data_IF_714783604978
#
_entry.id   IF_714783604978
#
_cell.length_a   1.000
_cell.length_b   1.000
_cell.length_c   1.000
_cell.angle_alpha   90.00
_cell.angle_beta   90.00
_cell.angle_gamma   90.00
#
_symmetry.space_group_name_H-M   'P 1'
#
loop_
_entity.id
_entity.type
_entity.pdbx_description
1 polymer ?
#
# COMPACT_ATOMS: atom_id res chain seq x y z
N UNK A 1 -12.09 -9.29 -17.34
CA UNK A 1 -11.14 -8.88 -15.71
C UNK A 1 -10.09 -8.88 -15.75
N UNK A 2 -9.18 -8.39 -15.10
CA UNK A 2 -7.92 -8.31 -14.80
C UNK A 2 -7.56 -9.18 -13.68
N UNK A 3 -6.75 -10.32 -13.19
CA UNK A 3 -6.72 -10.65 -12.09
C UNK A 3 -6.51 -9.16 -10.78
N UNK A 4 -6.70 -9.86 -10.00
CA UNK A 4 -6.56 -8.66 -8.46
C UNK A 4 -5.00 -9.19 -7.92
N UNK A 5 -4.72 -8.15 -7.25
CA UNK A 5 -3.53 -8.13 -6.02
C UNK A 5 -3.91 -9.16 -4.61
N UNK A 6 -3.23 -10.24 -4.76
CA UNK A 6 -3.66 -11.00 -3.81
C UNK A 6 -2.73 -10.77 -2.52
N UNK A 7 -2.88 -10.43 -1.49
CA UNK A 7 -1.84 -10.24 -0.23
C UNK A 7 -1.96 -10.87 0.24
N UNK A 8 -0.21 -11.25 1.10
CA UNK A 8 0.12 -11.94 2.38
C UNK A 8 0.93 -10.50 3.11
N UNK A 9 0.59 -10.35 4.44
CA UNK A 9 1.45 -9.65 5.19
C UNK A 9 1.23 -10.36 6.83
N UNK A 10 2.81 -9.80 7.01
CA UNK A 10 2.94 -9.79 8.80
C UNK A 10 2.67 -8.52 9.47
N UNK A 11 2.44 -8.95 10.51
CA UNK A 11 2.07 -7.27 11.53
C UNK A 11 3.53 -7.62 12.91
N UNK A 12 4.03 -6.08 12.63
CA UNK A 12 5.33 -6.66 14.07
C UNK A 12 4.64 -4.71 14.87
N UNK A 13 4.86 -5.53 15.84
CA UNK A 13 4.49 -3.97 16.90
C UNK A 13 5.83 -3.45 17.35
N UNK A 14 5.88 -2.40 17.73
CA UNK A 14 7.26 -2.05 18.28
C UNK A 14 6.94 -0.81 19.35
N UNK A 15 7.09 -0.06 20.47
CA UNK A 15 6.81 0.96 21.43
C UNK A 15 6.78 1.98 20.64
N UNK A 16 6.15 2.57 20.19
CA UNK A 16 5.89 3.73 18.86
C UNK A 16 6.13 3.81 17.57
N UNK A 17 6.26 2.38 17.01
CA UNK A 17 5.41 2.41 15.98
C UNK A 17 5.12 0.77 15.50
N UNK A 18 3.94 0.49 14.30
CA UNK A 18 3.76 -0.84 13.88
C UNK A 18 4.30 -0.85 12.50
N UNK A 19 4.80 -2.10 11.98
CA UNK A 19 5.00 -2.50 10.68
C UNK A 19 4.13 -3.60 10.34
N UNK A 20 3.56 -3.07 8.62
CA UNK A 20 2.89 -4.19 8.46
C UNK A 20 3.89 -4.30 6.82
N UNK A 21 4.57 -5.83 6.65
CA UNK A 21 5.21 -5.85 5.68
C UNK A 21 4.41 -6.89 4.42
N UNK A 22 4.68 -7.04 3.72
CA UNK A 22 3.61 -7.70 2.62
C UNK A 22 4.39 -7.70 1.47
N UNK A 23 3.62 -8.93 1.16
CA UNK A 23 4.24 -9.10 -0.19
C UNK A 23 2.41 -9.05 -1.05
N UNK A 24 2.16 -8.75 -2.56
CA UNK A 24 1.22 -8.77 -3.00
C UNK A 24 1.72 -9.18 -4.83
N UNK A 25 0.38 -10.44 -4.83
CA UNK A 25 0.87 -11.23 -6.42
C UNK A 25 -0.43 -11.05 -7.25
N UNK A 26 0.00 -10.68 -8.70
CA UNK A 26 -1.35 -10.86 -9.50
C UNK A 26 -0.84 -11.41 -11.11
N UNK A 27 -0.95 -12.90 -11.21
CA UNK A 27 -0.21 -13.76 -12.17
C UNK A 27 1.10 -14.53 -12.44
N UNK A 28 1.73 -13.26 -13.10
CA UNK A 28 3.21 -13.76 -12.99
C UNK A 28 3.87 -12.34 -12.39
N UNK A 29 2.94 -11.43 -11.57
CA UNK A 29 3.47 -9.84 -10.77
C UNK A 29 3.93 -10.51 -9.66
N UNK A 30 4.63 -10.30 -8.97
CA UNK A 30 4.91 -10.01 -7.60
C UNK A 30 5.78 -8.92 -7.30
N UNK A 31 5.65 -7.85 -6.09
CA UNK A 31 5.20 -6.80 -5.30
C UNK A 31 5.78 -7.69 -4.05
N UNK A 32 6.68 -6.55 -3.05
CA UNK A 32 6.92 -6.47 -1.79
C UNK A 32 6.96 -4.74 -1.38
N UNK A 33 6.37 -5.18 -0.11
CA UNK A 33 6.00 -3.52 0.46
C UNK A 33 5.99 -3.53 2.17
N UNK A 34 6.44 -2.28 2.40
CA UNK A 34 6.65 -2.19 3.76
C UNK A 34 5.71 -0.96 4.15
N UNK A 35 4.61 -1.36 5.00
CA UNK A 35 4.43 0.40 5.63
C UNK A 35 4.27 0.30 7.17
N UNK A 36 4.98 1.45 7.37
CA UNK A 36 4.84 1.70 8.49
C UNK A 36 4.39 2.72 9.35
N UNK A 37 4.01 2.19 10.25
CA UNK A 37 2.62 3.44 11.33
C UNK A 37 3.19 3.77 12.18
N UNK A 38 3.67 5.03 12.77
CA UNK A 38 4.63 5.80 13.47
C UNK A 38 3.43 6.31 14.56
N UNK A 39 3.83 6.85 15.28
CA UNK A 39 2.73 8.04 16.39
C UNK A 39 2.61 9.34 15.59
N UNK A 40 2.84 10.22 14.56
CA UNK A 40 2.55 10.95 14.04
C UNK A 40 2.66 10.28 12.18
N UNK A 41 3.46 9.66 12.17
CA UNK A 41 3.41 9.49 10.48
C UNK A 41 3.38 8.26 9.71
N UNK A 42 3.20 8.23 8.61
CA UNK A 42 3.22 7.09 7.64
C UNK A 42 4.08 6.45 6.72
N UNK A 43 4.80 6.18 7.24
CA UNK A 43 5.73 5.48 6.09
C UNK A 43 5.50 4.62 4.33
N UNK A 44 5.88 4.24 3.12
CA UNK A 44 5.28 3.73 2.61
C UNK A 44 6.66 3.26 1.64
N UNK A 45 7.19 2.26 1.65
CA UNK A 45 8.10 1.49 0.76
C UNK A 45 7.89 0.46 0.00
N UNK A 46 7.88 0.40 -1.21
CA UNK A 46 7.20 -0.56 -2.48
C UNK A 46 8.93 -0.53 -2.67
N UNK A 47 8.72 -2.28 -3.02
CA UNK A 47 9.84 -2.37 -3.16
C UNK A 47 9.77 -3.65 -4.98
N UNK A 48 8.69 -2.61 -5.91
CA UNK A 48 8.31 -3.56 -7.36
C UNK A 48 7.80 -2.68 -7.93
N UNK A 49 7.38 -3.54 -9.08
CA UNK A 49 6.45 -3.13 -10.50
C UNK A 49 5.60 -1.43 -9.86
N UNK A 50 6.04 -0.11 -10.68
CA UNK A 50 5.48 0.86 -10.75
C UNK A 50 3.72 0.76 -10.78
N UNK A 51 3.34 -0.34 -11.75
CA UNK A 51 2.11 -0.53 -11.64
C UNK A 51 1.22 -0.86 -10.23
N UNK A 52 2.05 -1.80 -9.95
CA UNK A 52 1.44 -1.99 -8.24
C UNK A 52 1.78 -0.97 -7.08
N UNK A 53 2.50 -0.02 -7.50
CA UNK A 53 2.83 0.92 -6.58
C UNK A 53 1.79 2.12 -6.44
N UNK A 54 1.13 2.29 -8.00
CA UNK A 54 -0.04 3.49 -8.33
C UNK A 54 -1.19 2.57 -7.62
N UNK A 55 -1.40 1.57 -8.26
CA UNK A 55 -2.81 0.63 -7.73
C UNK A 55 -2.76 0.58 -6.03
N UNK A 56 -1.81 0.34 -5.40
CA UNK A 56 -1.85 0.33 -3.82
C UNK A 56 -1.94 1.42 -3.43
N UNK A 57 -0.92 2.92 -4.14
CA UNK A 57 -1.55 3.95 -3.37
C UNK A 57 -3.15 4.38 -3.71
N UNK A 58 -3.48 4.21 -4.79
CA UNK A 58 -5.21 4.43 -4.57
C UNK A 58 -6.33 3.26 -3.62
N UNK A 59 -5.21 2.47 -3.67
CA UNK A 59 -5.85 1.20 -2.24
C UNK A 59 -6.11 2.19 -0.82
N UNK A 60 -4.91 2.86 -0.55
CA UNK A 60 -4.59 3.46 0.83
C UNK A 60 -5.44 4.77 0.77
N UNK A 61 -5.37 5.86 -0.44
CA UNK A 61 -6.09 6.87 -0.70
C UNK A 61 -7.19 6.95 0.47
N UNK A 62 -8.22 6.11 0.41
CA UNK A 62 -9.64 6.46 1.43
C UNK A 62 -8.82 7.51 2.34
N UNK A 63 -8.53 6.19 3.33
CA UNK A 63 -7.36 6.01 4.84
C UNK A 63 -6.55 6.91 4.93
N UNK A 64 -5.36 7.44 4.30
CA UNK A 64 -4.11 8.11 4.37
C UNK A 64 -4.59 9.28 3.61
N UNK A 65 -5.41 9.49 2.29
CA UNK A 65 -5.64 10.95 1.89
C UNK A 65 -4.11 10.83 0.69
N UNK A 66 -3.83 12.39 0.69
CA UNK A 66 -2.76 11.96 -0.53
C UNK A 66 -1.24 12.33 0.23
N UNK A 67 -0.21 11.86 -0.35
CA UNK A 67 1.01 11.70 0.49
C UNK A 67 1.39 13.39 1.00
N UNK A 68 1.99 13.44 1.94
CA UNK A 68 2.75 14.62 1.96
C UNK A 68 3.88 14.98 0.98
N UNK A 69 4.68 13.76 1.03
CA UNK A 69 6.05 13.53 0.10
C UNK A 69 5.50 12.06 -0.46
N UNK A 70 6.42 12.44 -2.27
CA UNK A 70 6.45 11.19 -3.30
C UNK A 70 4.52 11.15 -3.61
N UNK A 71 4.36 10.20 -4.51
CA UNK A 71 5.29 9.00 -4.77
C UNK A 71 6.36 9.41 -5.46
N UNK A 72 7.69 9.02 -4.80
CA UNK A 72 9.18 9.34 -5.47
C UNK A 72 9.63 8.31 -5.98
N UNK A 73 9.79 8.02 -7.08
CA UNK A 73 10.97 6.86 -7.37
C UNK A 73 12.19 7.02 -6.80
N UNK A 74 12.49 6.07 -6.27
CA UNK A 74 13.56 6.31 -5.85
C UNK A 74 14.79 5.68 -6.64
N UNK A 75 15.39 6.20 -7.29
CA UNK A 75 16.66 5.41 -8.39
C UNK A 75 17.77 4.96 -7.52
N UNK A 76 18.23 3.35 -7.39
CA UNK A 76 19.03 2.89 -6.39
C UNK A 76 19.89 2.26 -7.17
N UNK A 77 20.14 3.63 -8.07
CA UNK A 77 21.80 3.64 -9.03
C UNK A 77 21.96 2.21 -10.03
N UNK A 78 22.32 1.69 -10.37
CA UNK A 78 22.91 1.23 -11.96
C UNK A 78 22.28 -0.38 -11.36
N UNK A 79 21.18 -0.84 -10.74
CA UNK A 79 20.88 -1.78 -10.20
C UNK A 79 19.16 -2.27 -10.83
N UNK A 80 19.12 -1.17 -11.58
CA UNK A 80 17.67 -1.44 -11.91
C UNK A 80 17.29 -2.13 -13.76
N UNK A 81 17.51 -3.31 -14.02
CA UNK A 81 17.28 -3.62 -15.00
C UNK A 81 15.92 -3.71 -15.79
N UNK A 82 15.08 -2.50 -15.44
CA UNK A 82 13.71 -2.19 -16.28
C UNK A 82 13.51 -0.80 -15.04
N UNK A 83 12.98 0.11 -15.89
CA UNK A 83 11.80 1.32 -15.46
C UNK A 83 10.66 0.96 -14.92
N UNK A 84 10.29 -0.58 -15.22
CA UNK A 84 9.18 -0.96 -14.16
C UNK A 84 9.50 -1.59 -12.75
N UNK A 85 10.34 -1.67 -12.27
CA UNK A 85 11.04 -2.30 -10.90
C UNK A 85 10.84 -1.17 -9.85
N UNK A 86 10.83 0.27 -10.54
CA UNK A 86 11.70 1.10 -9.36
C UNK A 86 10.96 1.63 -8.23
N UNK A 87 11.78 0.94 -6.97
CA UNK A 87 10.99 1.53 -5.96
C UNK A 87 10.15 2.88 -5.46
N UNK A 88 9.27 2.75 -5.00
CA UNK A 88 8.48 3.82 -5.01
C UNK A 88 8.20 4.26 -3.03
N UNK A 89 8.72 4.98 -2.61
CA UNK A 89 8.33 5.63 -1.13
C UNK A 89 7.05 7.21 -1.22
N UNK A 90 6.57 6.91 -0.36
CA UNK A 90 5.40 7.97 0.31
C UNK A 90 5.19 8.19 1.55
N UNK A 91 5.22 8.94 1.77
CA UNK A 91 4.96 9.81 3.56
C UNK A 91 3.82 10.42 3.74
N UNK A 92 3.33 10.18 4.79
CA UNK A 92 1.80 10.99 5.38
C UNK A 92 2.02 11.56 6.94
N UNK A 93 1.61 12.49 7.17
CA UNK A 93 1.41 12.87 8.55
C UNK A 93 -0.06 12.60 8.80
N UNK A 94 0.08 11.70 9.98
CA UNK A 94 -1.08 11.63 10.45
C UNK A 94 -1.12 12.28 12.29
N UNK A 95 -2.51 12.58 12.87
CA UNK A 95 -3.06 12.84 13.69
C UNK A 95 -2.09 11.54 15.12
N UNK A 96 -1.77 11.83 15.62
CA UNK A 96 -1.69 10.77 17.06
C UNK A 96 -2.89 10.37 17.71
N UNK A 97 -3.95 10.43 17.44
CA UNK A 97 -5.40 9.98 17.95
C UNK A 97 -5.89 9.36 16.56
N UNK A 98 -5.78 9.37 15.33
CA UNK A 98 -6.29 8.67 14.08
C UNK A 98 -5.27 7.26 14.42
N UNK A 99 -4.38 7.12 14.63
CA UNK A 99 -3.37 5.74 14.84
C UNK A 99 -4.14 4.91 14.74
N UNK A 100 -4.69 4.03 15.88
CA UNK A 100 -5.66 3.05 16.09
C UNK A 100 -6.56 2.79 15.68
N UNK A 101 -7.20 4.03 14.73
CA UNK A 101 -8.54 3.55 14.04
C UNK A 101 -7.84 3.24 12.76
N UNK A 102 -6.48 3.86 11.93
CA UNK A 102 -5.81 3.72 11.10
C UNK A 102 -5.37 2.06 10.52
N UNK A 103 -4.78 2.22 11.94
CA UNK A 103 -4.07 0.30 12.26
C UNK A 103 -5.33 -0.55 11.63
N UNK A 104 -6.08 -0.45 12.58
CA UNK A 104 -7.62 -1.51 12.26
C UNK A 104 -8.06 -1.66 10.91
N UNK A 105 -8.19 -0.15 10.28
CA UNK A 105 -8.40 0.03 9.03
C UNK A 105 -7.17 -0.63 7.67
N UNK A 106 -6.24 -0.63 8.24
CA UNK A 106 -5.88 -1.09 7.13
C UNK A 106 -5.13 -2.43 7.51
N UNK A 107 -5.17 -3.14 8.71
CA UNK A 107 -5.61 -4.88 8.83
C UNK A 107 -6.82 -4.82 8.24
N UNK A 108 -8.08 -4.46 8.58
CA UNK A 108 -9.00 -4.96 7.27
C UNK A 108 -8.66 -5.46 5.89
N UNK A 109 -8.59 -3.81 5.27
CA UNK A 109 -8.12 -3.97 4.23
C UNK A 109 -7.32 -4.99 3.49
N UNK A 110 -6.20 -5.49 4.42
CA UNK A 110 -5.11 -6.45 4.35
C UNK A 110 -5.93 -7.79 4.12
N UNK A 111 -6.46 -8.43 5.62
CA UNK A 111 -7.44 -9.43 5.59
C UNK A 111 -8.50 -9.63 4.66
N UNK A 112 -9.26 -8.95 4.41
CA UNK A 112 -10.00 -9.17 3.73
C UNK A 112 -9.82 -9.39 1.94
N UNK A 113 -8.94 -8.82 1.37
CA UNK A 113 -8.25 -8.67 0.51
C UNK A 113 -9.17 -7.25 -0.44
N UNK A 114 -9.04 -6.72 -1.10
CA UNK A 114 -9.49 -5.59 -1.62
C UNK A 114 -10.90 -5.98 -2.32
N UNK A 115 -12.05 -5.54 -1.45
CA UNK A 115 -13.37 -5.51 -1.90
C UNK A 115 -13.31 -4.39 -2.23
N UNK A 116 -13.56 -3.94 -3.69
CA UNK A 116 -13.75 -3.24 -4.93
C UNK A 116 -15.23 -2.81 -4.57
N UNK A 117 -15.61 -1.14 -4.41
CA UNK A 117 -16.91 -1.09 -4.30
C UNK A 117 -17.60 -1.68 -5.74
N UNK A 118 -18.03 -2.52 -5.80
CA UNK A 118 -18.48 -3.04 -7.36
C UNK A 118 -19.52 -1.95 -7.78
N UNK A 119 -19.39 -1.70 -8.86
CA UNK A 119 -20.25 -0.43 -9.57
C UNK A 119 -21.71 -1.04 -9.16
N UNK A 120 -22.44 -0.41 -9.15
CA UNK A 120 -24.03 -0.83 -8.54
C UNK A 120 -24.46 -1.44 -9.87
N UNK A 121 -24.88 -2.52 -9.74
CA UNK A 121 -25.98 -3.35 -10.46
C UNK A 121 -26.27 -2.33 -11.30
N UNK A 122 -26.00 -2.24 -13.02
CA UNK A 122 -26.90 -1.68 -13.40
C UNK A 122 -28.30 -2.39 -13.87
N UNK A 123 -29.67 -1.40 -13.01
CA UNK A 123 -30.83 -2.60 -13.44
C UNK A 123 -31.19 -2.28 -14.40
N UNK A 124 -31.22 -4.22 -15.08
CA UNK A 124 -31.52 -4.09 -16.55
C UNK A 124 -33.08 -3.53 -16.32
N UNK A 125 -34.02 -2.37 -16.96
CA UNK A 125 -35.42 -2.86 -17.02
C UNK A 125 -35.61 -2.28 -18.40
#
# INVERSE_FOLDING_TARGET
>A
MAPRWVFQTSIWGRPGYTILEGSATRGNQQAEFFLVVGEAHVSLDIHSLRRFSDEFLELLAPYLGRPDAGPAVVNVGELMDSLDEAPVNATWSIPQTRREDLLRALEALLEAGPSSPGKPAETIR
#
